data_IF_834691999442
#
_entry.id   IF_834691999442
#
_cell.length_a   1.000
_cell.length_b   1.000
_cell.length_c   1.000
_cell.angle_alpha   90.00
_cell.angle_beta   90.00
_cell.angle_gamma   90.00
#
_symmetry.space_group_name_H-M   'P 1'
#
loop_
_entity.id
_entity.type
_entity.pdbx_description
1 polymer ?
#
# COMPACT_ATOMS: atom_id res chain seq x y z
N UNK A 1 1.72 -9.53 -2.11
CA UNK A 1 0.25 -9.13 -2.74
C UNK A 1 0.11 -8.72 -0.29
N UNK A 2 -0.62 -7.93 -0.32
CA UNK A 2 -1.49 -8.03 0.87
C UNK A 2 -3.15 -8.50 1.16
N UNK A 3 -3.57 -8.60 2.51
CA UNK A 3 -4.95 -9.21 2.04
C UNK A 3 -5.28 -7.52 2.67
N UNK A 4 -6.92 -7.93 1.60
CA UNK A 4 -7.81 -6.29 1.95
C UNK A 4 -8.51 -7.19 3.10
N UNK A 5 -8.00 -6.37 4.36
CA UNK A 5 -8.65 -6.51 5.62
C UNK A 5 -9.02 -5.64 6.55
N UNK A 6 -9.71 -5.61 7.69
CA UNK A 6 -9.90 -3.97 8.39
C UNK A 6 -9.20 -4.42 10.32
N UNK A 7 -8.33 -5.88 9.85
CA UNK A 7 -8.02 -6.06 10.86
C UNK A 7 -6.07 -5.50 10.92
N UNK A 8 -5.80 -5.46 9.64
CA UNK A 8 -4.45 -5.01 9.98
C UNK A 8 -4.16 -3.94 9.14
N UNK A 9 -3.16 -3.08 10.18
CA UNK A 9 -3.40 -1.23 10.31
C UNK A 9 -1.93 -0.89 9.41
N UNK A 10 -2.21 0.05 8.97
CA UNK A 10 -0.68 0.95 8.47
C UNK A 10 -0.98 2.38 8.74
N UNK A 11 0.55 2.79 9.32
CA UNK A 11 0.37 4.04 9.51
C UNK A 11 0.33 4.76 8.10
N UNK A 12 -0.63 5.06 8.00
CA UNK A 12 -0.74 6.63 6.46
C UNK A 12 -1.42 8.25 7.02
N UNK A 13 -0.57 9.10 6.85
CA UNK A 13 -0.63 10.47 7.12
C UNK A 13 -0.94 10.34 9.05
N UNK A 14 -0.32 9.77 9.43
CA UNK A 14 -0.20 10.05 11.36
C UNK A 14 -1.39 9.14 11.68
N UNK A 15 -2.26 8.97 10.82
CA UNK A 15 -2.99 7.66 11.51
C UNK A 15 -3.06 6.13 10.75
N UNK A 16 -3.77 5.50 12.01
CA UNK A 16 -3.27 3.89 11.44
C UNK A 16 -4.67 3.71 10.95
N UNK A 17 -4.69 2.93 9.64
CA UNK A 17 -5.62 2.84 8.62
C UNK A 17 -5.56 1.36 8.04
N UNK A 18 -6.94 0.64 8.12
CA UNK A 18 -6.58 -0.14 7.04
C UNK A 18 -6.28 -0.37 5.48
N UNK A 19 -5.98 -0.95 4.64
CA UNK A 19 -5.30 -0.65 3.22
C UNK A 19 -6.55 0.25 2.22
N UNK A 20 -7.65 -0.48 2.76
CA UNK A 20 -9.06 0.02 2.23
C UNK A 20 -9.42 1.27 2.47
N UNK A 21 -9.24 1.74 3.58
CA UNK A 21 -9.12 2.95 3.84
C UNK A 21 -8.08 3.70 3.33
N UNK A 22 -6.96 3.64 2.72
CA UNK A 22 -5.42 3.87 2.42
C UNK A 22 -5.75 4.44 0.92
N UNK A 23 -6.51 3.18 0.41
CA UNK A 23 -7.02 3.67 -1.01
C UNK A 23 -7.81 4.22 -1.34
N UNK A 24 -8.90 4.61 -0.82
CA UNK A 24 -9.87 5.51 -0.51
C UNK A 24 -9.81 6.87 -0.91
N UNK A 25 -8.35 7.39 -0.06
CA UNK A 25 -7.51 8.51 -0.22
C UNK A 25 -6.46 8.73 -1.50
N UNK A 26 -6.43 7.86 -2.36
CA UNK A 26 -5.94 7.73 -3.19
C UNK A 26 -6.73 8.86 -4.42
N UNK A 27 -6.03 9.41 -4.99
CA UNK A 27 -6.01 10.43 -6.27
C UNK A 27 -6.60 9.27 -7.35
N UNK A 28 -7.36 9.60 -7.76
CA UNK A 28 -7.53 8.97 -9.81
C UNK A 28 -6.25 8.87 -10.35
N UNK A 29 -5.71 7.53 -11.04
CA UNK A 29 -4.58 7.89 -12.12
C UNK A 29 -4.99 8.97 -13.16
N UNK A 30 -3.79 9.45 -13.83
CA UNK A 30 -4.13 10.28 -14.68
C UNK A 30 -4.60 9.37 -16.00
N UNK A 31 -4.10 8.09 -15.83
CA UNK A 31 -4.46 7.50 -17.21
C UNK A 31 -5.54 6.52 -16.83
N UNK A 32 -6.36 6.25 -16.77
CA UNK A 32 -7.71 5.23 -17.32
C UNK A 32 -6.90 3.72 -17.48
N UNK A 33 -5.94 3.88 -18.09
CA UNK A 33 -4.88 2.36 -18.39
C UNK A 33 -4.45 1.97 -17.91
N UNK A 34 -3.70 3.13 -17.06
CA UNK A 34 -2.82 2.71 -16.29
C UNK A 34 -2.51 1.31 -15.32
N UNK A 35 -2.00 0.31 -15.41
CA UNK A 35 -2.05 -0.69 -14.95
C UNK A 35 -1.87 -0.35 -12.87
N UNK A 36 -0.98 0.56 -12.90
CA UNK A 36 -0.91 0.90 -11.48
C UNK A 36 -1.81 2.38 -11.45
N UNK A 37 -2.44 2.08 -9.73
CA UNK A 37 -3.54 3.29 -9.44
C UNK A 37 -3.08 4.31 -8.93
N UNK A 38 -1.85 3.49 -8.10
CA UNK A 38 -1.02 4.92 -7.77
C UNK A 38 -0.81 4.15 -5.88
N UNK A 39 0.41 4.40 -5.56
CA UNK A 39 1.03 4.27 -4.37
C UNK A 39 1.21 5.41 -3.32
N UNK A 40 1.61 4.38 -2.11
CA UNK A 40 2.01 5.80 -0.56
C UNK A 40 2.22 4.92 -0.24
N UNK A 41 3.92 6.02 0.79
CA UNK A 41 4.59 5.62 1.91
C UNK A 41 3.89 5.24 3.35
N UNK A 42 3.92 4.11 3.80
CA UNK A 42 3.30 3.96 4.95
C UNK A 42 4.63 3.17 5.95
N UNK A 43 4.02 3.63 7.20
CA UNK A 43 4.99 2.32 8.39
C UNK A 43 4.39 1.54 8.91
N UNK A 44 4.44 0.39 8.80
CA UNK A 44 4.46 -0.54 9.62
C UNK A 44 4.94 -1.09 10.44
N UNK A 45 4.67 -1.44 11.81
CA UNK A 45 5.48 -2.07 13.11
C UNK A 45 5.37 -3.82 13.21
N UNK A 46 6.15 -4.31 13.65
CA UNK A 46 5.96 -5.71 14.24
C UNK A 46 4.97 -6.38 14.83
N UNK A 47 4.37 -5.27 15.82
CA UNK A 47 3.30 -5.55 16.82
C UNK A 47 2.93 -4.43 17.46
N UNK A 48 1.30 -4.59 18.04
CA UNK A 48 0.47 -3.51 18.75
C UNK A 48 1.30 -2.80 19.90
N UNK A 49 2.02 -3.20 20.49
CA UNK A 49 2.95 -2.73 21.88
C UNK A 49 4.42 -2.39 20.94
N UNK A 50 5.12 -2.28 19.82
CA UNK A 50 6.31 -1.71 19.41
C UNK A 50 6.52 -0.31 20.00
N UNK A 51 7.31 0.36 20.01
CA UNK A 51 7.63 1.68 20.33
C UNK A 51 7.66 2.26 18.62
N UNK A 52 7.62 3.57 18.65
CA UNK A 52 7.68 4.17 17.53
C UNK A 52 8.52 4.25 16.86
N UNK A 53 9.14 4.41 17.07
CA UNK A 53 11.27 4.02 16.41
C UNK A 53 11.33 2.60 16.17
N UNK A 54 10.35 2.10 16.12
CA UNK A 54 10.76 0.46 15.78
C UNK A 54 9.90 0.35 14.50
N UNK A 55 9.36 1.11 13.95
CA UNK A 55 8.58 1.37 12.68
C UNK A 55 8.96 1.14 11.38
N UNK A 56 8.68 0.21 10.56
CA UNK A 56 9.31 0.15 9.62
C UNK A 56 8.71 0.56 8.02
N UNK A 57 9.86 1.73 7.66
CA UNK A 57 9.01 2.11 6.32
C UNK A 57 8.62 1.44 5.35
N UNK A 58 7.75 1.43 4.56
CA UNK A 58 7.11 0.60 3.42
C UNK A 58 6.34 1.25 2.52
N UNK A 59 6.09 0.90 1.22
CA UNK A 59 5.38 1.22 0.37
C UNK A 59 4.64 0.56 0.02
N UNK A 60 3.25 1.06 -0.26
CA UNK A 60 1.96 0.08 -0.84
C UNK A 60 1.73 0.53 -2.12
N UNK A 61 2.07 -0.54 -3.09
CA UNK A 61 1.69 0.06 -4.13
C UNK A 61 0.39 -0.65 -4.89
N UNK A 62 -1.09 -0.16 -5.60
CA UNK A 62 -2.20 -0.17 -5.78
C UNK A 62 -2.14 -0.36 -7.47
N UNK A 63 -2.85 -1.77 -7.84
CA UNK A 63 -3.01 -1.98 -8.97
C UNK A 63 -3.83 -2.54 -9.78
N UNK A 64 -4.42 -2.46 -10.45
CA UNK A 64 -5.76 -3.13 -11.36
C UNK A 64 -5.36 -4.58 -10.97
N UNK A 65 -6.49 -5.23 -10.69
CA UNK A 65 -6.86 -7.04 -11.08
C UNK A 65 -6.90 -7.19 -12.29
N UNK A 66 -6.24 -7.58 -13.14
CA UNK A 66 -6.55 -8.11 -14.51
C UNK A 66 -7.83 -9.70 -14.85
N UNK A 67 -8.15 -9.89 -13.80
CA UNK A 67 -9.11 -11.00 -13.24
C UNK A 67 -10.49 -10.67 -13.11
N UNK A 68 -10.06 -9.14 -12.31
CA UNK A 68 -11.72 -8.73 -11.63
C UNK A 68 -11.79 -7.18 -12.23
N UNK A 69 -13.05 -6.66 -11.99
CA UNK A 69 -12.89 -5.22 -11.80
C UNK A 69 -12.62 -4.75 -10.12
N UNK A 70 -12.00 -5.06 -9.66
CA UNK A 70 -11.36 -4.89 -8.23
C UNK A 70 -9.88 -3.99 -8.33
N UNK A 71 -9.16 -4.40 -6.80
CA UNK A 71 -8.06 -3.71 -7.30
C UNK A 71 -6.99 -4.94 -6.18
N UNK A 72 -5.58 -4.85 -6.39
CA UNK A 72 -4.72 -5.46 -5.56
C UNK A 72 -3.70 -4.66 -4.99
N UNK A 73 -2.71 -4.65 -3.68
CA UNK A 73 -2.03 -4.04 -3.45
C UNK A 73 -0.88 -4.71 -2.89
N UNK A 74 0.43 -4.16 -2.83
CA UNK A 74 1.75 -4.92 -3.23
C UNK A 74 2.28 -3.81 -1.86
N UNK A 75 3.09 -5.15 -0.71
CA UNK A 75 3.67 -4.07 0.02
C UNK A 75 5.38 -4.29 -0.34
N UNK A 76 6.17 -3.50 -0.22
CA UNK A 76 7.16 -3.26 -0.33
C UNK A 76 8.02 -2.55 0.75
N UNK A 77 8.75 -3.07 1.10
CA UNK A 77 9.40 -2.52 2.27
C UNK A 77 11.09 -1.93 1.93
N UNK A 78 11.59 -2.10 0.36
CA UNK A 78 12.54 -1.51 0.12
C UNK A 78 11.92 0.15 -0.67
N UNK A 79 11.77 0.85 -0.32
CA UNK A 79 11.94 2.29 -1.03
C UNK A 79 12.70 2.85 -1.96
N UNK A 80 13.89 1.88 -2.16
CA UNK A 80 14.48 2.59 -3.67
C UNK A 80 14.08 1.65 -4.77
N UNK A 81 12.98 0.60 -4.58
CA UNK A 81 12.55 0.16 -6.17
C UNK A 81 11.66 0.75 -6.21
N UNK A 82 11.35 1.28 -7.46
CA UNK A 82 10.22 1.58 -8.46
C UNK A 82 8.82 1.26 -8.32
N UNK A 83 7.76 1.55 -8.55
CA UNK A 83 6.64 1.37 -8.96
C UNK A 83 6.45 0.40 -9.45
N UNK A 84 7.14 0.73 -10.35
CA UNK A 84 6.99 -0.38 -11.86
C UNK A 84 7.55 -1.91 -11.51
N UNK A 85 8.86 -1.56 -10.87
CA UNK A 85 9.64 -3.26 -10.65
C UNK A 85 8.41 -3.87 -9.38
N UNK A 86 8.12 -2.74 -8.49
CA UNK A 86 7.64 -3.50 -7.40
C UNK A 86 6.52 -4.45 -7.96
N UNK A 87 5.74 -4.10 -9.42
CA UNK A 87 4.89 -4.83 -9.68
C UNK A 87 5.20 -5.91 -10.90
N UNK A 88 6.38 -5.48 -11.08
CA UNK A 88 7.09 -6.79 -11.85
C UNK A 88 7.31 -8.32 -11.79
N UNK A 89 7.94 -8.22 -10.34
CA UNK A 89 8.30 -9.04 -9.36
C UNK A 89 7.40 -10.19 -8.73
#
# INVERSE_FOLDING_TARGET
MIRTTEKIHYQYQEKWQNVKSIYQNLESPLDPKAPIIGSVCVKIREDKVSPVDEFVDARIVFIKDRRSENWLALLCTDLSVSEEEVVRI
#
